data_IF_505458998818
#
_entry.id   IF_505458998818
#
_cell.length_a   1.000
_cell.length_b   1.000
_cell.length_c   1.000
_cell.angle_alpha   90.00
_cell.angle_beta   90.00
_cell.angle_gamma   90.00
#
_symmetry.space_group_name_H-M   'P 1'
#
loop_
_entity.id
_entity.type
_entity.pdbx_description
1 polymer ?
#
# COMPACT_ATOMS: atom_id res chain seq x y z
N UNK A 1 -57.79 44.86 26.22
CA UNK A 1 -56.60 43.56 26.75
C UNK A 1 -56.20 43.12 25.42
N UNK A 2 -54.67 43.51 25.49
CA UNK A 2 -53.77 42.99 24.74
C UNK A 2 -53.31 41.60 25.02
N UNK A 3 -53.47 40.41 24.30
CA UNK A 3 -52.78 39.63 24.10
C UNK A 3 -51.04 39.07 23.60
N UNK A 4 -50.72 39.31 24.70
CA UNK A 4 -48.78 38.67 24.28
C UNK A 4 -48.68 37.47 23.66
N UNK A 5 -48.54 37.53 22.80
CA UNK A 5 -48.19 36.23 21.73
C UNK A 5 -46.93 35.90 21.83
N UNK A 6 -46.18 34.74 23.03
CA UNK A 6 -44.77 34.68 23.21
C UNK A 6 -44.37 33.90 21.85
N UNK A 7 -43.30 34.11 21.32
CA UNK A 7 -42.54 33.62 20.32
C UNK A 7 -41.39 32.77 20.83
N UNK A 8 -41.71 31.23 20.80
CA UNK A 8 -41.08 30.57 21.45
C UNK A 8 -39.69 30.34 20.35
N UNK A 9 -38.84 31.07 20.23
CA UNK A 9 -37.45 30.41 19.70
C UNK A 9 -36.70 29.02 19.79
N UNK A 10 -37.04 28.45 19.36
CA UNK A 10 -36.54 26.73 19.36
C UNK A 10 -34.96 26.96 18.99
N UNK A 11 -33.81 27.45 19.40
CA UNK A 11 -32.79 27.38 19.16
C UNK A 11 -32.36 25.24 18.69
N UNK A 12 -32.24 25.07 17.66
CA UNK A 12 -32.15 23.73 17.06
C UNK A 12 -30.57 23.56 17.42
N UNK A 13 -30.05 22.26 18.59
CA UNK A 13 -28.89 21.93 18.58
C UNK A 13 -28.71 21.14 17.27
N UNK A 14 -27.82 21.51 16.51
CA UNK A 14 -27.27 20.30 15.46
C UNK A 14 -25.61 19.93 15.93
N UNK A 15 -25.72 18.84 16.48
CA UNK A 15 -25.09 17.43 16.96
C UNK A 15 -24.81 17.27 16.04
N UNK A 16 -23.49 17.90 16.00
CA UNK A 16 -22.24 17.26 14.78
C UNK A 16 -21.82 15.52 14.99
N UNK A 17 -22.39 14.96 14.68
CA UNK A 17 -21.65 13.18 14.72
C UNK A 17 -20.30 13.29 14.32
N UNK A 18 -19.18 13.44 15.28
CA UNK A 18 -17.91 13.14 14.34
C UNK A 18 -17.78 11.85 14.55
N UNK A 19 -17.92 11.07 13.29
CA UNK A 19 -17.36 9.65 12.79
C UNK A 19 -15.63 9.52 12.68
N UNK A 20 -15.15 9.26 14.20
CA UNK A 20 -13.49 8.73 14.58
C UNK A 20 -13.57 7.60 13.76
N UNK A 21 -12.78 7.63 12.57
CA UNK A 21 -12.05 6.96 12.01
C UNK A 21 -11.17 6.46 12.33
N UNK A 22 -11.17 4.84 13.26
CA UNK A 22 -10.63 4.65 13.58
C UNK A 22 -9.68 3.83 12.87
N UNK A 23 -8.53 4.90 12.44
CA UNK A 23 -6.97 4.26 12.29
C UNK A 23 -6.62 2.94 13.04
N UNK A 24 -6.63 1.95 12.38
CA UNK A 24 -5.92 0.60 12.82
C UNK A 24 -4.92 0.68 12.83
N UNK A 25 -3.94 1.71 13.81
CA UNK A 25 -2.45 1.02 13.42
C UNK A 25 -1.92 0.23 14.00
N UNK A 26 -1.92 -0.72 13.51
CA UNK A 26 -0.95 -2.15 13.90
C UNK A 26 0.27 -1.88 14.09
N UNK A 27 0.79 -1.91 15.06
CA UNK A 27 2.17 -1.59 16.25
C UNK A 27 3.64 -1.48 15.47
N UNK A 28 3.89 -0.82 15.70
CA UNK A 28 5.28 -0.52 16.42
C UNK A 28 6.34 -1.88 16.14
N UNK A 29 6.81 -1.71 14.91
CA UNK A 29 8.32 -2.42 14.73
C UNK A 29 8.89 -0.99 13.88
N UNK A 30 9.95 -0.45 14.49
CA UNK A 30 10.91 0.02 14.03
C UNK A 30 11.14 0.77 12.41
N UNK A 31 10.06 0.62 11.56
CA UNK A 31 9.92 0.97 10.00
C UNK A 31 9.60 2.17 9.62
N UNK A 32 9.52 3.05 9.25
CA UNK A 32 8.71 3.92 8.73
C UNK A 32 7.48 3.49 7.82
N UNK A 33 6.46 3.89 8.42
CA UNK A 33 5.33 3.32 7.66
C UNK A 33 4.86 3.26 6.11
N UNK A 34 4.36 2.05 5.83
CA UNK A 34 4.49 2.54 4.19
C UNK A 34 3.09 1.85 3.89
N UNK A 35 2.32 3.29 2.97
CA UNK A 35 1.10 2.49 2.65
C UNK A 35 1.34 2.53 0.78
N UNK A 36 0.63 1.41 0.75
CA UNK A 36 0.34 1.32 -0.77
C UNK A 36 -0.71 2.16 -1.55
N UNK A 37 -0.27 2.14 -2.89
CA UNK A 37 -0.95 3.48 -3.65
C UNK A 37 -1.30 2.49 -5.22
N UNK A 38 -1.99 3.07 -6.07
CA UNK A 38 -1.97 2.63 -7.49
C UNK A 38 -0.56 2.24 -8.07
N UNK A 39 0.50 2.63 -7.21
CA UNK A 39 1.79 2.31 -8.16
C UNK A 39 2.89 2.01 -7.08
N UNK A 40 2.22 1.72 -5.81
CA UNK A 40 3.27 1.41 -4.72
C UNK A 40 3.22 0.18 -3.76
N UNK A 41 4.21 -1.01 -3.79
CA UNK A 41 3.64 -1.87 -3.46
C UNK A 41 4.68 -1.89 -1.66
N UNK A 42 3.98 -1.88 -0.68
CA UNK A 42 4.79 -1.56 0.48
C UNK A 42 5.21 -3.56 0.87
N UNK A 43 6.35 -3.77 1.38
CA UNK A 43 7.23 -4.94 1.48
C UNK A 43 7.41 -4.40 2.65
N UNK A 44 6.38 -5.46 3.77
CA UNK A 44 6.39 -5.57 5.09
C UNK A 44 7.61 -6.97 5.39
N UNK A 45 6.90 -7.11 6.82
CA UNK A 45 8.18 -7.90 7.34
C UNK A 45 7.47 -9.35 6.72
N UNK A 46 7.64 -10.03 5.86
CA UNK A 46 7.27 -11.39 4.99
C UNK A 46 6.26 -11.45 3.91
N UNK A 47 5.88 -10.29 3.55
CA UNK A 47 5.04 -10.03 2.51
C UNK A 47 4.78 -8.87 2.14
N UNK A 48 4.91 -8.53 0.61
CA UNK A 48 4.21 -7.57 -0.04
C UNK A 48 2.69 -7.15 -0.14
N UNK A 49 2.19 -6.01 0.07
CA UNK A 49 0.93 -5.57 -0.09
C UNK A 49 0.93 -4.62 -1.11
N UNK A 50 0.21 -4.56 -1.64
CA UNK A 50 -0.61 -5.60 -1.83
C UNK A 50 -0.08 -6.99 -2.84
N UNK A 51 -0.28 -7.58 -2.89
CA UNK A 51 -0.17 -9.19 -3.42
C UNK A 51 -0.06 -8.73 -4.98
N UNK A 52 -0.80 -8.50 -5.41
CA UNK A 52 -1.23 -7.72 -7.45
C UNK A 52 -1.43 -6.99 -7.27
N UNK A 53 -0.74 -6.11 -7.83
CA UNK A 53 -1.03 -4.61 -8.37
C UNK A 53 -1.13 -4.58 -9.91
N UNK A 54 -2.32 -3.65 -10.66
CA UNK A 54 -2.69 -3.39 -11.56
C UNK A 54 -1.55 -2.37 -12.11
N UNK A 55 -1.30 -1.82 -13.30
CA UNK A 55 -1.08 -0.90 -13.51
C UNK A 55 -0.97 -0.51 -15.47
N UNK A 56 -0.83 0.16 -16.37
CA UNK A 56 -0.16 0.72 -17.55
C UNK A 56 1.15 0.54 -17.73
N UNK A 57 1.58 -0.28 -18.97
CA UNK A 57 2.51 -0.06 -19.46
C UNK A 57 3.28 1.80 -19.40
N UNK A 58 4.69 1.42 -19.40
CA UNK A 58 5.41 2.65 -18.84
C UNK A 58 4.95 3.15 -18.03
N UNK A 59 4.68 2.54 -16.52
CA UNK A 59 4.28 3.26 -15.35
C UNK A 59 5.43 2.71 -14.54
N UNK A 60 5.96 3.14 -13.81
CA UNK A 60 7.02 2.73 -12.55
C UNK A 60 6.39 2.44 -11.27
N UNK A 61 6.77 1.23 -10.48
CA UNK A 61 6.25 1.10 -9.34
C UNK A 61 7.15 0.81 -8.85
N UNK A 62 6.98 1.45 -7.81
CA UNK A 62 7.48 1.72 -6.17
C UNK A 62 7.62 0.74 -5.07
N UNK A 63 8.75 -0.01 -4.92
CA UNK A 63 8.40 -1.04 -3.34
C UNK A 63 9.04 0.12 -2.53
N UNK A 64 8.38 0.29 -1.22
CA UNK A 64 8.56 0.95 -0.20
C UNK A 64 8.82 -0.79 1.19
N UNK A 65 9.87 -0.44 1.99
CA UNK A 65 10.26 -1.03 2.66
C UNK A 65 9.46 -0.51 3.83
N UNK A 66 8.51 -1.14 4.28
CA UNK A 66 7.58 -0.37 5.75
C UNK A 66 8.16 -1.26 6.90
N UNK A 67 8.70 -2.25 7.02
CA UNK A 67 9.44 -3.36 7.96
C UNK A 67 10.61 -3.35 8.31
N UNK A 68 10.71 -3.94 9.53
CA UNK A 68 12.04 -4.19 9.94
C UNK A 68 13.34 -4.81 9.13
N UNK A 69 12.91 -5.60 8.34
CA UNK A 69 13.74 -6.47 7.87
C UNK A 69 14.47 -6.14 6.41
N UNK A 70 15.65 -6.60 5.99
CA UNK A 70 15.97 -6.38 4.61
C UNK A 70 14.84 -7.54 3.42
N UNK A 71 14.91 -6.52 2.56
CA UNK A 71 13.98 -7.57 1.83
C UNK A 71 14.83 -7.43 -0.16
N UNK A 72 14.12 -8.54 -0.93
CA UNK A 72 14.38 -8.23 -2.28
C UNK A 72 13.54 -7.90 -3.34
N UNK A 73 13.34 -7.42 -4.35
CA UNK A 73 12.15 -7.47 -5.30
C UNK A 73 13.59 -8.11 -6.43
N UNK A 74 12.83 -9.35 -6.31
CA UNK A 74 13.50 -10.08 -7.59
C UNK A 74 12.52 -10.64 -8.31
N UNK A 75 12.63 -10.80 -9.66
CA UNK A 75 11.77 -11.35 -10.59
C UNK A 75 11.94 -12.65 -11.16
N UNK A 76 10.59 -13.62 -10.93
CA UNK A 76 10.44 -15.17 -11.26
C UNK A 76 11.27 -15.44 -11.83
N UNK A 77 11.93 -16.53 -12.34
CA UNK A 77 12.33 -17.27 -13.78
C UNK A 77 11.05 -16.95 -14.94
N UNK A 78 11.82 -16.92 -16.23
CA UNK A 78 10.85 -16.78 -17.06
C UNK A 78 10.00 -15.37 -17.37
N UNK A 79 10.21 -14.28 -16.21
CA UNK A 79 9.55 -13.25 -16.43
C UNK A 79 10.10 -12.53 -17.48
N UNK A 80 9.41 -11.50 -18.13
CA UNK A 80 9.65 -10.73 -19.24
C UNK A 80 11.28 -9.78 -19.16
N UNK A 81 11.00 -9.07 -17.49
CA UNK A 81 12.03 -8.19 -17.44
C UNK A 81 12.95 -9.33 -16.60
N UNK A 82 14.35 -8.19 -16.41
CA UNK A 82 15.13 -8.86 -15.39
C UNK A 82 15.27 -7.69 -14.21
N UNK A 83 15.34 -8.28 -12.86
CA UNK A 83 15.41 -6.92 -12.17
C UNK A 83 15.43 -8.23 -10.73
N UNK A 84 16.67 -7.64 -9.68
CA UNK A 84 17.29 -8.15 -8.78
C UNK A 84 17.21 -6.58 -8.04
N UNK A 85 16.37 -6.37 -6.86
CA UNK A 85 16.70 -5.27 -5.81
C UNK A 85 16.91 -4.92 -4.82
N UNK A 86 17.73 -4.83 -4.08
CA UNK A 86 17.50 -5.12 -2.44
C UNK A 86 16.82 -3.80 -1.51
N UNK A 87 16.10 -3.35 -0.67
CA UNK A 87 15.63 -2.81 -0.35
C UNK A 87 15.75 -3.14 1.33
N UNK A 88 16.50 -2.35 2.08
CA UNK A 88 16.37 -2.28 3.10
C UNK A 88 15.56 -1.56 3.80
N UNK A 89 15.38 -2.08 5.48
CA UNK A 89 14.36 -1.09 6.41
C UNK A 89 14.35 0.55 5.99
N UNK A 90 13.36 0.81 6.02
CA UNK A 90 12.82 2.10 5.24
C UNK A 90 13.27 2.57 3.91
N UNK A 91 13.54 1.98 2.95
CA UNK A 91 14.12 1.82 1.76
C UNK A 91 13.25 2.42 0.70
N UNK A 92 13.88 2.32 -0.67
CA UNK A 92 12.78 2.26 -1.80
C UNK A 92 13.67 2.22 -2.70
N UNK A 93 12.83 1.06 -3.50
CA UNK A 93 13.19 0.53 -5.16
C UNK A 93 12.41 0.62 -6.45
N UNK A 94 12.53 0.99 -7.16
CA UNK A 94 11.51 1.08 -8.46
C UNK A 94 12.11 0.39 -9.60
N UNK A 95 10.89 -0.27 -10.37
CA UNK A 95 11.10 -0.25 -11.88
C UNK A 95 10.42 0.27 -13.01
N UNK A 96 10.52 0.49 -13.74
CA UNK A 96 9.64 0.75 -15.10
C UNK A 96 8.84 -0.54 -16.11
N UNK A 97 7.88 -0.59 -16.16
CA UNK A 97 7.05 -2.03 -16.41
C UNK A 97 7.10 -1.16 -18.05
N UNK A 98 7.64 -1.47 -19.24
CA UNK A 98 7.76 -0.63 -20.40
C UNK A 98 6.36 -1.82 -21.56
N UNK A 99 5.95 -2.73 -21.53
CA UNK A 99 5.32 -3.71 -22.16
C UNK A 99 4.34 -4.46 -20.96
N UNK A 100 3.65 -4.91 -21.90
CA UNK A 100 1.77 -5.47 -20.88
C UNK A 100 2.34 -7.22 -20.87
N UNK A 101 2.26 -7.16 -19.98
CA UNK A 101 2.60 -8.71 -19.11
C UNK A 101 2.09 -8.85 -18.26
N UNK A 102 2.24 -10.09 -17.35
CA UNK A 102 1.87 -10.58 -15.63
C UNK A 102 3.46 -10.71 -15.37
N UNK A 103 3.94 -9.95 -14.25
CA UNK A 103 5.20 -10.53 -13.56
C UNK A 103 5.33 -10.34 -12.28
N UNK A 104 5.67 -11.80 -12.30
CA UNK A 104 5.84 -12.99 -11.04
C UNK A 104 7.34 -11.82 -10.14
N UNK A 105 7.57 -12.06 -9.02
CA UNK A 105 8.28 -11.83 -8.19
C UNK A 105 8.35 -12.45 -6.58
N UNK A 106 9.27 -12.33 -6.33
CA UNK A 106 9.57 -12.77 -4.70
C UNK A 106 10.80 -12.02 -3.72
N UNK A 107 10.91 -12.43 -3.09
CA UNK A 107 11.84 -11.72 -1.89
C UNK A 107 12.71 -13.04 -1.69
N UNK A 108 14.12 -13.13 -1.90
CA UNK A 108 14.87 -14.50 -1.76
C UNK A 108 14.91 -14.77 -0.52
N UNK A 109 15.18 -13.65 0.38
CA UNK A 109 15.73 -14.27 2.03
C UNK A 109 13.99 -14.90 2.54
N UNK A 110 12.55 -14.66 1.53
CA UNK A 110 11.83 -14.83 2.94
C UNK A 110 11.20 -15.28 2.04
N UNK A 111 11.15 -16.17 0.59
CA UNK A 111 10.11 -16.76 -0.27
C UNK A 111 10.66 -17.34 -1.57
N UNK A 112 10.02 -17.38 -2.14
CA UNK A 112 10.38 -18.08 -3.92
C UNK A 112 9.28 -17.75 -4.66
N UNK A 113 9.23 -18.39 -6.02
CA UNK A 113 8.26 -17.92 -6.49
C UNK A 113 7.14 -18.76 -6.61
N UNK A 114 6.32 -17.82 -6.02
CA UNK A 114 4.94 -18.38 -5.87
C UNK A 114 4.52 -18.80 -4.55
N UNK A 115 5.48 -18.50 -3.46
CA UNK A 115 5.44 -18.97 -2.47
C UNK A 115 5.81 -18.29 -1.21
N UNK A 116 5.53 -18.32 0.09
CA UNK A 116 6.15 -16.92 1.21
C UNK A 116 6.18 -15.61 0.49
N UNK A 117 6.70 -14.70 0.93
CA UNK A 117 7.26 -13.64 0.32
C UNK A 117 7.17 -13.47 -0.79
N UNK A 118 5.87 -13.19 -1.91
CA UNK A 118 6.10 -12.81 -3.27
C UNK A 118 5.14 -12.21 -3.35
N UNK A 119 4.97 -11.35 -4.76
CA UNK A 119 4.39 -10.87 -5.65
C UNK A 119 3.86 -10.92 -7.26
N UNK A 120 2.59 -9.79 -7.75
CA UNK A 120 2.51 -10.20 -9.26
C UNK A 120 2.42 -8.96 -9.42
N UNK A 121 2.78 -8.44 -10.91
CA UNK A 121 2.37 -7.03 -11.20
C UNK A 121 1.69 -7.55 -12.62
N UNK A 122 1.26 -6.69 -13.12
CA UNK A 122 -0.23 -7.13 -14.29
C UNK A 122 -0.21 -5.54 -15.15
N UNK A 123 1.20 -5.90 -16.15
CA UNK A 123 0.86 -4.39 -16.91
C UNK A 123 -0.22 -4.86 -18.32
N UNK A 124 -1.09 -3.35 -18.32
CA UNK A 124 -2.12 -3.57 -19.30
C UNK A 124 -1.68 -2.20 -20.61
#
# INVERSE_FOLDING_TARGET
MEAFMRVATFVGIAAVLALAACKNSYGTGGGGGCTSTATKVCALDNVFSPLNLTVTHGTTVTWQNGGGNTHTVTNDPGSADTYDMTVSAGGIVTHTFSNAGTYTYHCTFHGAPGTGMHGTITVN
#
